data_IF_345068326015
#
_entry.id   IF_345068326015
#
_cell.length_a   1.000
_cell.length_b   1.000
_cell.length_c   1.000
_cell.angle_alpha   90.00
_cell.angle_beta   90.00
_cell.angle_gamma   90.00
#
_symmetry.space_group_name_H-M   'P 1'
#
loop_
_entity.id
_entity.type
_entity.pdbx_description
1 polymer ?
#
# COMPACT_ATOMS: atom_id res chain seq x y z
N UNK A 1 -5.84 11.56 7.79
CA UNK A 1 -4.86 10.49 7.78
C UNK A 1 -3.19 10.99 7.66
N UNK A 2 -3.55 12.62 7.01
CA UNK A 2 -2.57 13.36 6.43
C UNK A 2 -1.16 13.58 7.39
N UNK A 3 -1.64 13.58 8.95
CA UNK A 3 -1.43 14.03 9.71
C UNK A 3 0.42 12.93 10.16
N UNK A 4 0.10 11.44 10.07
CA UNK A 4 0.73 10.16 10.13
C UNK A 4 2.22 10.66 9.25
N UNK A 5 1.95 11.24 7.81
CA UNK A 5 3.40 10.75 6.63
C UNK A 5 4.07 12.20 7.56
N UNK A 6 3.73 13.03 8.10
CA UNK A 6 4.85 13.92 8.73
C UNK A 6 5.22 13.77 10.15
N UNK A 7 4.83 12.54 10.60
CA UNK A 7 5.19 12.36 11.87
C UNK A 7 7.17 12.56 12.02
N UNK A 8 7.17 13.48 13.43
CA UNK A 8 8.28 13.80 13.43
C UNK A 8 9.21 12.52 13.71
N UNK A 9 10.43 12.41 13.86
CA UNK A 9 11.22 11.55 14.24
C UNK A 9 10.86 10.33 15.82
N UNK A 10 10.62 11.27 16.67
CA UNK A 10 10.28 10.93 18.40
C UNK A 10 9.03 10.19 18.00
N UNK A 11 7.83 10.73 17.47
CA UNK A 11 6.13 9.84 16.92
C UNK A 11 6.92 8.79 16.20
N UNK A 12 7.98 8.71 15.42
CA UNK A 12 7.68 7.64 14.57
C UNK A 12 8.86 6.29 15.69
N UNK A 13 9.66 7.15 16.10
CA UNK A 13 10.55 5.79 16.82
C UNK A 13 9.48 5.31 17.83
N UNK A 14 8.52 5.95 18.24
CA UNK A 14 7.75 5.48 19.47
C UNK A 14 7.06 4.44 18.79
N UNK A 15 6.11 4.91 18.09
CA UNK A 15 4.92 4.11 17.61
C UNK A 15 5.30 3.42 16.37
N UNK A 16 6.37 3.80 15.76
CA UNK A 16 6.37 2.63 14.57
C UNK A 16 7.21 1.54 15.00
N UNK A 17 9.10 2.57 15.04
CA UNK A 17 10.33 1.34 15.49
C UNK A 17 9.88 0.22 16.55
N UNK A 18 9.75 1.34 17.99
CA UNK A 18 9.86 0.35 18.94
C UNK A 18 8.17 -0.18 19.03
N UNK A 19 7.40 0.02 18.38
CA UNK A 19 6.20 -0.53 18.49
C UNK A 19 5.87 -2.00 17.61
N UNK A 20 6.56 -1.65 16.98
CA UNK A 20 6.23 -2.92 15.95
C UNK A 20 7.55 -3.93 15.99
N UNK A 21 8.71 -3.41 16.90
CA UNK A 21 9.52 -4.30 17.62
C UNK A 21 8.71 -5.22 18.98
N UNK A 22 7.92 -4.69 19.19
CA UNK A 22 7.09 -4.96 20.66
C UNK A 22 5.71 -5.68 20.12
N UNK A 23 5.38 -5.70 18.93
CA UNK A 23 4.45 -6.83 18.32
C UNK A 23 4.64 -8.05 18.06
N UNK A 24 6.32 -7.66 16.92
CA UNK A 24 7.08 -9.40 16.69
C UNK A 24 7.24 -9.93 17.79
N UNK A 25 7.93 -9.27 19.10
CA UNK A 25 8.34 -9.68 20.16
C UNK A 25 7.04 -10.43 20.79
N UNK A 26 6.13 -9.74 21.17
CA UNK A 26 4.46 -10.20 21.67
C UNK A 26 4.00 -11.24 21.08
N UNK A 27 4.03 -11.58 19.18
CA UNK A 27 4.25 -12.51 18.61
C UNK A 27 4.43 -13.62 19.06
N UNK A 28 5.70 -13.95 18.59
CA UNK A 28 6.90 -15.05 19.38
C UNK A 28 6.99 -15.46 20.90
N UNK A 29 6.86 -14.41 22.08
CA UNK A 29 6.70 -15.27 23.39
C UNK A 29 4.82 -15.93 23.87
N UNK A 30 4.11 -15.55 22.20
CA UNK A 30 2.51 -16.56 22.80
C UNK A 30 2.40 -17.17 21.08
N UNK A 31 3.20 -17.41 21.02
CA UNK A 31 3.66 -18.87 20.15
C UNK A 31 2.47 -18.13 18.79
N UNK A 32 2.38 -16.99 18.49
CA UNK A 32 1.61 -16.13 17.30
C UNK A 32 2.45 -17.11 16.05
N UNK A 33 1.51 -17.70 14.77
CA UNK A 33 2.36 -18.21 13.66
C UNK A 33 2.71 -17.16 12.28
N UNK A 34 1.68 -16.37 12.53
CA UNK A 34 1.50 -15.06 11.22
C UNK A 34 1.54 -13.51 11.99
N UNK A 35 1.77 -12.84 11.47
CA UNK A 35 1.70 -11.82 11.35
C UNK A 35 1.45 -11.14 10.30
N UNK A 36 0.33 -10.49 10.08
CA UNK A 36 -0.17 -9.48 8.67
C UNK A 36 0.05 -8.01 9.28
N UNK A 37 1.18 -7.58 8.44
CA UNK A 37 1.77 -6.16 8.73
C UNK A 37 1.33 -5.14 7.22
N UNK A 38 0.74 -3.98 8.09
CA UNK A 38 -0.20 -3.02 7.30
C UNK A 38 1.29 -2.05 7.10
N UNK A 39 2.12 -2.51 5.74
CA UNK A 39 3.16 -1.72 5.51
C UNK A 39 2.66 0.02 4.70
N UNK A 40 3.43 0.26 3.65
CA UNK A 40 2.77 1.65 2.66
C UNK A 40 3.75 1.47 1.86
N UNK A 41 3.71 2.42 0.76
CA UNK A 41 4.09 2.57 -0.73
C UNK A 41 4.71 4.06 -0.11
N UNK A 42 5.35 4.13 1.25
CA UNK A 42 6.16 5.03 1.59
C UNK A 42 6.84 5.07 1.76
N UNK A 43 7.24 3.20 1.96
CA UNK A 43 8.43 2.54 2.28
C UNK A 43 9.64 2.80 0.65
N UNK A 44 8.64 2.90 -0.17
CA UNK A 44 9.56 3.63 -1.46
C UNK A 44 9.06 4.97 -2.27
N UNK A 45 8.55 5.70 -1.43
CA UNK A 45 7.75 6.60 -1.82
C UNK A 45 9.39 7.85 -2.69
N UNK A 46 10.13 7.80 -2.76
CA UNK A 46 11.23 8.10 -3.28
C UNK A 46 11.19 8.45 -4.56
N UNK A 47 10.52 7.50 -4.97
CA UNK A 47 10.31 6.78 -6.62
C UNK A 47 9.09 7.89 -7.22
N UNK A 48 8.31 8.89 -6.44
CA UNK A 48 7.26 9.95 -6.43
C UNK A 48 7.92 11.22 -7.51
N UNK A 49 9.35 11.03 -7.11
CA UNK A 49 9.99 12.43 -7.54
C UNK A 49 10.24 11.74 -9.32
N UNK A 50 10.25 10.55 -9.63
CA UNK A 50 10.97 10.30 -10.95
C UNK A 50 9.74 10.20 -11.45
N UNK A 51 10.30 10.62 -13.19
CA UNK A 51 8.90 10.29 -14.20
C UNK A 51 8.99 8.84 -14.43
N UNK A 52 7.61 8.29 -15.51
CA UNK A 52 6.35 9.26 -15.13
C UNK A 52 5.69 9.39 -13.88
N UNK A 53 6.08 8.84 -12.98
CA UNK A 53 4.81 9.07 -11.64
C UNK A 53 4.68 10.26 -11.27
N UNK A 54 5.75 10.77 -10.95
CA UNK A 54 5.40 12.68 -10.87
C UNK A 54 4.28 13.22 -11.22
N UNK A 55 4.83 12.90 -12.77
CA UNK A 55 3.23 13.46 -14.03
C UNK A 55 1.86 13.04 -13.54
N UNK A 56 2.28 11.46 -13.11
CA UNK A 56 0.95 10.73 -12.94
C UNK A 56 0.43 11.47 -11.80
N UNK A 57 1.28 11.64 -10.33
CA UNK A 57 0.72 11.69 -9.34
C UNK A 57 0.28 13.49 -9.24
N UNK A 58 0.59 14.06 -9.79
CA UNK A 58 0.37 15.84 -10.16
C UNK A 58 -0.85 15.91 -10.67
N UNK A 59 -1.43 14.57 -11.51
CA UNK A 59 -2.71 14.92 -12.09
C UNK A 59 -2.60 15.35 -13.98
N UNK A 60 -1.47 15.33 -14.17
CA UNK A 60 -1.38 15.56 -15.42
C UNK A 60 -0.91 14.69 -16.49
N UNK A 61 -2.14 13.74 -16.41
CA UNK A 61 -2.81 12.82 -17.34
C UNK A 61 -2.26 12.48 -18.79
N UNK A 62 -2.96 13.70 -19.42
CA UNK A 62 -2.25 14.00 -20.95
C UNK A 62 -0.89 13.82 -21.63
N UNK A 63 0.11 14.20 -20.25
CA UNK A 63 1.43 14.49 -20.99
C UNK A 63 2.14 13.04 -20.67
N UNK A 64 1.29 12.24 -20.15
CA UNK A 64 1.79 10.40 -20.02
C UNK A 64 1.64 9.92 -21.09
N UNK A 65 2.93 8.98 -21.82
CA UNK A 65 2.76 8.01 -22.64
C UNK A 65 2.82 6.78 -22.22
N UNK A 66 1.70 6.13 -22.77
CA UNK A 66 1.38 4.56 -22.10
C UNK A 66 2.23 3.74 -23.18
N UNK A 67 2.62 2.30 -23.12
CA UNK A 67 2.56 2.02 -21.69
C UNK A 67 3.87 2.80 -21.00
N UNK A 68 4.00 2.24 -19.22
CA UNK A 68 5.40 2.78 -18.77
C UNK A 68 5.70 1.85 -17.67
N UNK A 69 6.77 1.65 -17.73
CA UNK A 69 7.13 0.65 -16.48
C UNK A 69 6.32 1.12 -15.03
N UNK A 70 5.84 -0.33 -14.25
CA UNK A 70 5.10 0.02 -13.40
C UNK A 70 5.98 -0.32 -12.01
N UNK A 71 5.89 -0.05 -10.99
CA UNK A 71 7.39 -0.19 -10.12
C UNK A 71 6.57 -1.38 -9.43
N UNK A 72 7.71 -2.10 -9.06
CA UNK A 72 7.26 -3.58 -8.47
C UNK A 72 7.49 -3.75 -6.65
N UNK A 73 7.74 -4.87 -6.51
CA UNK A 73 8.60 -4.86 -5.10
C UNK A 73 10.41 -5.52 -5.51
N UNK A 74 11.03 -5.41 -6.22
CA UNK A 74 12.36 -5.73 -6.50
C UNK A 74 12.54 -4.38 -6.53
N UNK A 75 12.21 -3.38 -6.92
CA UNK A 75 12.90 -1.96 -6.37
C UNK A 75 13.43 -1.94 -4.89
N UNK A 76 14.85 -1.15 -5.72
CA UNK A 76 15.40 -0.59 -3.66
C UNK A 76 14.76 0.30 -3.11
N UNK A 77 14.90 -0.22 -1.53
CA UNK A 77 13.95 0.73 -0.67
C UNK A 77 14.47 2.15 -0.66
N UNK A 78 13.65 3.28 -0.68
CA UNK A 78 13.85 4.88 -1.13
C UNK A 78 12.59 5.22 -0.23
N UNK A 79 12.72 5.30 0.92
CA UNK A 79 11.29 6.11 1.75
C UNK A 79 11.11 7.25 1.66
N UNK A 80 10.50 8.13 1.49
CA UNK A 80 9.86 9.39 1.56
C UNK A 80 10.12 10.39 2.42
N UNK A 81 10.29 9.64 3.99
CA UNK A 81 10.31 10.04 4.99
C UNK A 81 10.54 9.38 6.46
N UNK A 82 10.26 9.69 7.94
CA UNK A 82 10.50 9.00 8.64
C UNK A 82 9.34 8.03 8.92
N UNK A 83 8.18 8.15 8.29
CA UNK A 83 7.65 6.96 7.96
C UNK A 83 7.61 6.11 7.53
N UNK A 84 7.69 6.21 6.02
CA UNK A 84 8.08 5.44 5.06
C UNK A 84 9.56 4.85 5.77
N UNK A 85 10.56 5.26 5.92
CA UNK A 85 11.55 4.75 7.02
C UNK A 85 11.38 3.44 7.85
N UNK A 86 10.29 4.00 9.05
CA UNK A 86 9.70 2.87 9.87
C UNK A 86 9.24 1.79 9.19
N UNK A 87 8.38 1.77 8.31
CA UNK A 87 7.76 0.96 7.06
C UNK A 87 8.22 -0.08 6.46
N UNK A 88 9.75 0.68 5.69
CA UNK A 88 10.63 -0.52 5.23
C UNK A 88 11.60 -0.81 6.52
N UNK A 89 11.72 -0.57 7.32
CA UNK A 89 12.49 -0.94 8.94
C UNK A 89 11.48 -2.44 9.41
N UNK A 90 9.91 -2.21 9.24
CA UNK A 90 9.36 -3.55 9.79
C UNK A 90 9.21 -4.27 8.95
N UNK A 91 9.45 -4.19 7.67
CA UNK A 91 9.64 -5.35 6.46
C UNK A 91 10.61 -6.18 6.76
N UNK A 92 11.83 -5.52 6.65
CA UNK A 92 13.05 -6.22 7.26
C UNK A 92 13.19 -6.80 8.90
N UNK A 93 12.63 -6.45 9.55
CA UNK A 93 12.34 -6.78 10.91
C UNK A 93 11.41 -8.06 10.46
N UNK A 94 10.29 -8.07 10.26
CA UNK A 94 9.25 -9.20 9.38
C UNK A 94 10.02 -10.35 8.77
N UNK A 95 10.77 -9.86 7.99
CA UNK A 95 11.84 -11.45 7.57
C UNK A 95 12.97 -11.88 8.24
N UNK A 96 13.08 -10.90 9.35
CA UNK A 96 14.27 -11.58 9.96
C UNK A 96 13.44 -12.51 11.30
N UNK A 97 12.04 -12.04 11.32
CA UNK A 97 11.11 -13.23 12.36
C UNK A 97 10.91 -14.66 11.96
N UNK A 98 11.25 -14.45 10.68
CA UNK A 98 10.37 -14.97 9.61
C UNK A 98 11.09 -16.17 9.54
N UNK A 99 12.47 -16.05 9.45
CA UNK A 99 13.62 -16.58 9.18
C UNK A 99 14.22 -17.35 10.43
N UNK A 100 14.56 -16.43 11.51
CA UNK A 100 14.99 -17.24 12.55
C UNK A 100 13.86 -17.53 13.43
N UNK A 101 12.64 -16.99 13.40
CA UNK A 101 11.44 -17.46 14.77
C UNK A 101 10.19 -17.89 13.81
N UNK A 102 10.01 -18.49 12.89
CA UNK A 102 9.50 -19.60 12.34
C UNK A 102 7.64 -18.39 12.50
N UNK A 103 7.72 -17.30 12.43
CA UNK A 103 6.61 -16.43 12.15
C UNK A 103 6.31 -15.97 11.01
N UNK A 104 5.86 -16.79 10.42
CA UNK A 104 4.83 -16.10 8.93
C UNK A 104 4.71 -14.59 8.84
N UNK A 105 5.42 -14.00 7.73
CA UNK A 105 5.35 -12.27 7.82
C UNK A 105 5.17 -11.77 6.59
N UNK A 106 3.57 -11.71 6.65
CA UNK A 106 2.94 -10.89 4.95
C UNK A 106 3.07 -9.61 5.44
N UNK A 107 3.95 -8.83 4.53
CA UNK A 107 3.60 -6.85 4.50
C UNK A 107 2.91 -6.62 3.66
N UNK A 108 2.32 -5.78 3.50
CA UNK A 108 1.32 -5.25 2.23
C UNK A 108 1.39 -3.40 2.08
N UNK A 109 1.99 -3.19 1.47
CA UNK A 109 2.23 -2.06 1.09
C UNK A 109 1.17 -1.19 0.71
N UNK A 110 0.71 -1.12 1.33
CA UNK A 110 -1.02 -0.24 1.59
C UNK A 110 -0.65 0.51 0.69
N UNK A 111 -1.56 1.36 -0.55
CA UNK A 111 -2.06 2.14 -1.01
C UNK A 111 -2.82 3.62 -0.15
N UNK A 112 -3.54 4.69 -1.07
CA UNK A 112 -4.32 5.60 -0.15
C UNK A 112 -5.87 4.59 0.03
N UNK A 113 -6.08 4.31 1.33
CA UNK A 113 -7.50 4.01 2.00
C UNK A 113 -7.79 5.51 2.23
N UNK A 114 -9.04 6.13 1.55
CA UNK A 114 -9.81 7.42 1.70
C UNK A 114 -10.68 7.40 2.99
N UNK A 115 -11.43 7.77 3.48
CA UNK A 115 -12.59 7.85 4.95
C UNK A 115 -13.67 7.70 4.12
N UNK A 116 -14.08 8.10 3.15
CA UNK A 116 -15.55 8.51 2.47
C UNK A 116 -15.01 7.33 0.98
N UNK A 117 -14.09 6.82 0.97
CA UNK A 117 -13.90 6.43 -0.19
C UNK A 117 -14.10 6.78 -1.13
N UNK A 118 -13.21 7.88 -1.10
CA UNK A 118 -13.63 8.68 -3.00
C UNK A 118 -12.10 9.02 -3.41
N UNK A 119 -12.12 8.40 -4.55
CA UNK A 119 -10.46 8.48 -4.94
C UNK A 119 -10.61 9.77 -5.83
N UNK A 120 -11.42 10.85 -5.69
CA UNK A 120 -11.35 11.86 -6.10
C UNK A 120 -10.90 13.47 -5.40
N UNK A 121 -10.84 12.94 -4.05
CA UNK A 121 -9.96 14.16 -3.03
C UNK A 121 -8.97 14.34 -3.17
N UNK A 122 -8.05 13.73 -3.68
CA UNK A 122 -6.61 14.39 -4.07
C UNK A 122 -6.16 13.83 -5.28
N UNK A 123 -4.97 14.63 -6.37
CA UNK A 123 -4.30 14.29 -7.38
C UNK A 123 -4.21 12.69 -7.59
N UNK A 124 -3.13 12.36 -6.43
CA UNK A 124 -2.51 10.66 -6.57
C UNK A 124 -3.70 9.74 -6.56
N UNK A 125 -4.91 10.00 -6.29
CA UNK A 125 -6.68 8.94 -6.62
C UNK A 125 -6.21 8.18 -6.80
N UNK A 126 -6.58 8.95 -7.94
CA UNK A 126 -5.98 7.99 -9.44
C UNK A 126 -5.14 7.08 -9.50
N UNK A 127 -3.78 7.38 -9.09
CA UNK A 127 -2.92 6.43 -8.94
C UNK A 127 -2.83 5.29 -8.01
N UNK A 128 -3.39 5.71 -6.62
CA UNK A 128 -2.80 4.98 -5.61
C UNK A 128 -4.20 4.76 -4.53
N UNK A 129 -5.52 4.54 -4.94
CA UNK A 129 -6.34 4.91 -4.45
C UNK A 129 -6.22 3.04 -4.11
N UNK A 130 -6.73 3.38 -2.91
CA UNK A 130 -6.99 1.52 -2.58
C UNK A 130 -8.74 0.94 -1.73
N UNK A 131 -9.71 1.09 -2.50
CA UNK A 131 -10.74 0.84 -1.69
C UNK A 131 -11.01 -0.01 -0.67
N UNK A 132 -12.22 0.65 0.32
CA UNK A 132 -12.53 -0.05 1.42
C UNK A 132 -12.36 -1.83 1.13
N UNK A 133 -13.27 -2.19 -0.12
CA UNK A 133 -13.87 -3.45 -0.21
C UNK A 133 -12.16 -4.26 -0.80
N UNK A 134 -11.48 -3.76 -1.56
CA UNK A 134 -10.25 -4.14 -1.94
C UNK A 134 -8.90 -4.09 -0.69
N UNK A 135 -9.46 -3.48 0.33
CA UNK A 135 -8.49 -3.03 1.44
C UNK A 135 -8.95 -4.90 2.37
N UNK A 136 -10.32 -4.90 2.27
CA UNK A 136 -10.77 -5.58 3.07
C UNK A 136 -10.09 -7.41 2.66
N UNK A 137 -10.79 -7.21 1.07
CA UNK A 137 -9.95 -8.35 0.23
C UNK A 137 -8.83 -9.02 0.75
N UNK A 138 -7.26 -7.92 0.83
CA UNK A 138 -6.38 -8.15 0.57
C UNK A 138 -5.65 -8.61 2.15
N UNK A 139 -6.56 -8.28 2.94
CA UNK A 139 -6.08 -8.68 4.29
C UNK A 139 -6.62 -9.89 4.22
N UNK A 140 -7.79 -10.49 3.93
CA UNK A 140 -8.73 -12.15 4.27
C UNK A 140 -7.56 -12.72 3.82
N UNK A 141 -6.91 -12.30 2.27
CA UNK A 141 -6.13 -13.22 1.77
C UNK A 141 -4.69 -13.33 2.37
N UNK A 142 -4.28 -12.20 3.09
CA UNK A 142 -3.06 -12.88 3.76
C UNK A 142 -3.25 -13.50 5.01
N UNK A 143 -4.49 -13.29 5.56
CA UNK A 143 -4.68 -13.92 6.63
C UNK A 143 -4.62 -15.81 6.58
N UNK A 144 -5.55 -15.81 5.20
CA UNK A 144 -5.90 -16.99 4.72
C UNK A 144 -4.53 -17.54 3.64
N UNK A 145 -3.77 -17.07 3.97
CA UNK A 145 -2.28 -17.58 2.92
C UNK A 145 -1.89 -18.75 3.71
N UNK A 146 -1.13 -19.45 2.25
CA UNK A 146 -0.80 -21.22 2.85
C UNK A 146 0.40 -20.99 3.87
N UNK A 147 0.16 -22.07 4.55
CA UNK A 147 1.23 -21.97 5.71
C UNK A 147 2.79 -21.72 5.73
N UNK A 148 2.98 -22.36 4.02
CA UNK A 148 4.41 -22.45 3.75
C UNK A 148 4.46 -20.99 2.92
N UNK A 149 3.91 -19.83 3.07
CA UNK A 149 3.90 -18.41 3.09
C UNK A 149 4.70 -17.93 4.32
N UNK A 150 6.38 -18.34 4.31
CA UNK A 150 6.58 -17.36 5.71
C UNK A 150 6.60 -16.01 5.43
N UNK A 151 7.32 -15.68 4.17
CA UNK A 151 7.84 -13.85 3.82
C UNK A 151 7.31 -13.72 2.96
N UNK A 152 6.70 -12.21 2.92
CA UNK A 152 6.30 -11.57 1.78
C UNK A 152 5.90 -10.06 1.86
N UNK A 153 6.29 -9.55 0.48
CA UNK A 153 5.86 -7.86 0.43
C UNK A 153 5.21 -7.79 -0.65
N UNK A 154 4.34 -7.34 -0.84
CA UNK A 154 3.25 -6.87 -1.64
C UNK A 154 2.53 -5.46 -2.39
N UNK A 155 2.69 -5.12 -2.95
CA UNK A 155 1.70 -3.90 -2.78
C UNK A 155 -0.30 -4.09 -3.25
N UNK A 156 -0.62 -3.22 -2.64
CA UNK A 156 -2.06 -3.21 -2.32
C UNK A 156 -2.71 -2.26 -3.05
N UNK A 157 -3.33 -2.33 -4.31
CA UNK A 157 -4.45 -1.05 -4.94
C UNK A 157 -5.35 -1.34 -5.11
N UNK A 158 -6.24 -0.81 -5.51
CA UNK A 158 -7.28 -1.04 -6.50
C UNK A 158 -6.74 -1.24 -7.86
N UNK A 159 -7.89 -1.54 -8.74
CA UNK A 159 -7.42 -2.11 -10.44
C UNK A 159 -7.29 -0.42 -11.31
N UNK A 160 -6.41 0.37 -10.31
CA UNK A 160 -6.58 1.60 -10.99
C UNK A 160 -6.24 1.84 -12.37
N UNK A 161 -7.01 1.76 -13.26
CA UNK A 161 -5.84 2.58 -14.64
C UNK A 161 -4.81 3.15 -14.80
N UNK A 162 -4.81 4.31 -14.14
CA UNK A 162 -3.33 4.72 -13.82
C UNK A 162 -2.46 4.43 -12.83
N UNK A 163 -2.94 2.91 -12.46
CA UNK A 163 -2.12 2.58 -11.30
C UNK A 163 -0.36 2.87 -11.83
N UNK A 164 0.62 3.20 -10.71
CA UNK A 164 1.90 3.23 -10.56
C UNK A 164 2.73 1.62 -10.32
N UNK A 165 1.80 1.33 -9.66
CA UNK A 165 2.82 0.17 -8.99
C UNK A 165 2.12 -1.25 -9.90
N UNK A 166 3.02 -2.29 -9.70
CA UNK A 166 2.35 -3.48 -10.51
C UNK A 166 1.52 -4.52 -8.66
N UNK A 167 1.00 -5.22 -9.35
CA UNK A 167 0.04 -6.30 -8.63
C UNK A 167 0.35 -7.23 -8.54
N UNK A 168 1.37 -7.62 -9.41
CA UNK A 168 1.67 -9.13 -9.56
C UNK A 168 1.91 -9.96 -8.58
N UNK A 169 2.76 -9.65 -8.10
CA UNK A 169 3.23 -10.27 -7.12
C UNK A 169 1.73 -10.90 -6.64
N UNK A 170 0.97 -9.78 -5.46
CA UNK A 170 -0.10 -10.14 -5.13
C UNK A 170 -0.93 -11.07 -5.53
N UNK A 171 -1.25 -10.88 -6.93
CA UNK A 171 -2.20 -11.92 -7.75
C UNK A 171 -1.68 -12.95 -7.23
N UNK A 172 -0.22 -13.60 -7.80
CA UNK A 172 0.43 -14.29 -7.96
C UNK A 172 0.42 -15.52 -6.31
N UNK A 173 0.70 -14.33 -5.46
CA UNK A 173 0.80 -15.16 -4.26
C UNK A 173 0.09 -15.27 -2.55
N UNK A 174 -1.15 -14.38 -3.18
CA UNK A 174 -2.23 -14.22 -2.32
C UNK A 174 -3.46 -14.24 -3.20
N UNK A 175 -3.71 -14.08 -4.19
CA UNK A 175 -4.79 -14.48 -4.99
C UNK A 175 -5.50 -13.48 -5.08
N UNK A 176 -4.62 -12.08 -5.01
CA UNK A 176 -5.69 -10.67 -4.71
C UNK A 176 -6.55 -10.46 -6.23
N UNK A 177 -7.23 -10.47 -5.85
CA UNK A 177 -8.27 -9.69 -7.40
C UNK A 177 -9.32 -7.98 -7.42
N UNK A 178 -8.37 -7.64 -7.09
CA UNK A 178 -9.19 -5.94 -7.19
C UNK A 178 -10.51 -5.90 -7.76
N UNK A 179 -11.29 -4.91 -6.91
CA UNK A 179 -12.05 -5.21 -7.79
C UNK A 179 -12.56 -3.60 -8.12
N UNK A 180 -12.40 -2.89 -7.83
CA UNK A 180 -12.66 -1.64 -7.89
C UNK A 180 -11.29 -0.76 -8.96
N UNK A 181 -12.13 0.66 -9.44
CA UNK A 181 -11.22 1.43 -10.37
C UNK A 181 -11.43 2.58 -9.98
N UNK A 182 -10.39 3.58 -9.63
CA UNK A 182 -10.83 5.07 -9.29
C UNK A 182 -11.02 5.89 -10.79
N UNK A 183 -10.89 5.08 -11.98
CA UNK A 183 -11.32 5.41 -13.34
C UNK A 183 -12.69 5.44 -13.26
N UNK A 184 -13.24 4.56 -13.10
CA UNK A 184 -14.94 4.05 -12.77
C UNK A 184 -15.52 5.50 -12.24
N UNK A 185 -14.94 5.08 -10.78
CA UNK A 185 -16.01 6.40 -9.66
C UNK A 185 -15.49 7.16 -10.00
N UNK A 186 -14.52 8.20 -10.72
CA UNK A 186 -14.57 9.40 -10.73
C UNK A 186 -14.79 9.97 -12.13
N UNK A 187 -15.50 9.27 -13.35
CA UNK A 187 -16.06 9.21 -14.32
C UNK A 187 -17.75 9.27 -13.56
N UNK A 188 -18.24 8.56 -12.81
CA UNK A 188 -19.73 8.43 -12.47
C UNK A 188 -20.18 9.58 -11.80
N UNK A 189 -19.18 10.41 -10.51
CA UNK A 189 -19.15 11.75 -10.51
C UNK A 189 -19.49 13.06 -11.51
N UNK A 190 -18.78 12.70 -12.68
CA UNK A 190 -18.42 13.58 -13.69
C UNK A 190 -19.94 13.75 -14.51
N UNK A 191 -20.42 12.25 -15.05
CA UNK A 191 -21.64 11.99 -15.36
C UNK A 191 -23.24 12.38 -14.82
N UNK A 192 -23.03 12.36 -13.55
CA UNK A 192 -24.36 12.79 -13.14
C UNK A 192 -24.76 14.62 -13.86
N UNK A 193 -26.13 14.34 -14.24
CA UNK A 193 -26.39 15.57 -14.84
C UNK A 193 -27.01 16.25 -13.65
N UNK A 194 -26.85 17.42 -13.33
CA UNK A 194 -27.43 18.09 -13.15
C UNK A 194 -28.70 18.40 -13.77
N UNK A 195 -29.91 17.47 -12.68
CA UNK A 195 -31.48 17.76 -13.10
C UNK A 195 -31.56 18.94 -12.58
N UNK A 196 -31.55 19.94 -13.22
CA UNK A 196 -32.54 21.11 -12.83
C UNK A 196 -33.79 20.93 -12.74
N UNK A 197 -34.19 21.34 -11.65
CA UNK A 197 -35.34 21.20 -11.11
C UNK A 197 -35.97 22.39 -12.11
N UNK A 198 -37.21 21.84 -12.75
CA UNK A 198 -37.77 23.38 -13.23
C UNK A 198 -38.82 24.12 -12.01
#
# INVERSE_FOLDING_TARGET
MYKRQNADWESALRNNFIGVYNVYEAAKRTGVKRVVFGSSQHAIGGYYQDEPYKTILAGNLDQVKRPYKLIDETVPIRPDGYYGASKAYAEGLGSYYSEFHGISSINIRIGWTISNDDPTVAGGGLAMWLSHRDTAQIHVKAVDAPDSLMYTVVFAMSNNYWNIFSLDKARKVLGYKPQDDAGTVSYTHLTLPTICSV
#
